data_IF_319802133501
#
_entry.id   IF_319802133501
#
_cell.length_a   1.000
_cell.length_b   1.000
_cell.length_c   1.000
_cell.angle_alpha   90.00
_cell.angle_beta   90.00
_cell.angle_gamma   90.00
#
_symmetry.space_group_name_H-M   'P 1'
#
loop_
_entity.id
_entity.type
_entity.pdbx_description
1 polymer ?
#
# COMPACT_ATOMS: atom_id res chain seq x y z
N UNK A 1 16.34 3.41 -10.97
CA UNK A 1 16.29 5.14 -10.80
C UNK A 1 16.77 5.73 -9.66
N UNK A 2 16.49 5.58 -8.29
CA UNK A 2 17.31 6.55 -7.39
C UNK A 2 18.52 6.38 -6.93
N UNK A 3 19.64 5.27 -7.60
CA UNK A 3 21.16 5.43 -7.56
C UNK A 3 21.42 6.52 -8.50
N UNK A 4 20.64 6.46 -9.88
CA UNK A 4 21.26 7.18 -11.00
C UNK A 4 21.25 8.58 -10.90
N UNK A 5 19.79 9.32 -10.02
CA UNK A 5 19.81 10.57 -9.64
C UNK A 5 19.84 10.90 -8.69
N UNK A 6 21.31 10.33 -7.84
CA UNK A 6 21.46 10.94 -6.59
C UNK A 6 20.47 10.83 -5.54
N UNK A 7 19.10 10.15 -5.41
CA UNK A 7 18.61 10.39 -4.43
C UNK A 7 18.87 9.29 -3.52
N UNK A 8 17.82 8.88 -2.44
CA UNK A 8 18.01 7.97 -1.19
C UNK A 8 17.08 6.97 -1.31
N UNK A 9 17.29 6.04 -0.53
CA UNK A 9 16.37 4.62 -0.12
C UNK A 9 15.91 5.46 1.58
N UNK A 10 14.28 5.33 1.57
CA UNK A 10 13.81 5.57 3.20
C UNK A 10 13.15 4.19 3.19
N UNK A 11 13.88 3.77 4.66
CA UNK A 11 13.25 2.21 5.73
C UNK A 11 12.25 2.88 6.15
N UNK A 12 11.34 2.24 6.23
CA UNK A 12 10.24 2.33 6.87
C UNK A 12 9.01 1.10 7.37
N UNK A 13 8.58 1.32 8.83
CA UNK A 13 7.76 -0.18 9.26
C UNK A 13 6.13 -0.45 8.59
N UNK A 14 5.67 -1.08 7.78
CA UNK A 14 4.14 -0.75 7.13
C UNK A 14 3.78 -2.28 7.30
N UNK A 15 2.35 -2.29 7.35
CA UNK A 15 1.69 -3.63 6.97
C UNK A 15 1.83 -4.00 6.08
N UNK A 16 2.02 -5.73 6.19
CA UNK A 16 2.20 -6.70 4.82
C UNK A 16 0.53 -6.75 4.74
N UNK A 17 0.49 -7.47 3.69
CA UNK A 17 -0.84 -8.34 3.02
C UNK A 17 -1.36 -8.54 3.85
N UNK A 18 -1.17 -8.81 4.83
CA UNK A 18 -2.65 -9.88 6.20
C UNK A 18 -1.72 -8.69 7.65
N UNK A 19 -1.89 -7.55 7.43
CA UNK A 19 -2.07 -6.51 8.19
C UNK A 19 -0.65 -6.74 9.45
N UNK A 20 0.32 -7.74 9.30
CA UNK A 20 1.70 -7.69 10.30
C UNK A 20 2.47 -6.99 9.68
N UNK A 21 3.28 -5.90 11.13
CA UNK A 21 4.13 -5.19 11.07
C UNK A 21 5.37 -5.99 9.77
N UNK A 22 6.18 -5.53 9.13
CA UNK A 22 6.96 -5.71 8.34
C UNK A 22 7.80 -4.39 7.71
N UNK A 23 9.28 -4.76 7.74
CA UNK A 23 10.31 -3.66 7.15
C UNK A 23 10.28 -3.49 5.70
N UNK A 24 10.02 -2.64 5.35
CA UNK A 24 10.03 -1.89 4.07
C UNK A 24 10.42 -0.54 3.36
N UNK A 25 10.53 -0.52 2.16
CA UNK A 25 11.05 0.52 1.55
C UNK A 25 10.77 1.29 0.52
N UNK A 26 10.92 2.44 0.30
CA UNK A 26 10.93 3.36 -0.77
C UNK A 26 12.28 4.44 -1.46
N UNK A 27 12.22 4.59 -2.60
CA UNK A 27 12.82 5.69 -3.39
C UNK A 27 12.44 7.05 -3.29
N UNK A 28 13.07 7.99 -3.29
CA UNK A 28 13.51 9.27 -3.29
C UNK A 28 14.60 9.73 -4.51
N UNK A 29 13.66 10.76 -5.14
CA UNK A 29 14.80 10.77 -6.54
C UNK A 29 15.40 12.13 -5.88
N UNK A 30 16.78 12.69 -7.03
CA UNK A 30 17.58 13.33 -6.43
C UNK A 30 16.83 14.80 -6.56
N UNK A 31 15.53 14.95 -7.30
CA UNK A 31 15.16 16.12 -7.27
C UNK A 31 14.42 16.28 -5.72
N UNK A 32 14.59 15.12 -5.09
CA UNK A 32 13.56 15.28 -3.79
C UNK A 32 12.12 15.71 -3.45
N UNK A 33 11.62 15.58 -4.97
CA UNK A 33 10.49 15.63 -4.94
C UNK A 33 9.18 14.43 -5.70
N UNK A 34 9.69 13.71 -6.29
CA UNK A 34 9.57 12.35 -6.88
C UNK A 34 10.15 11.17 -6.15
N UNK A 35 8.81 10.29 -5.51
CA UNK A 35 8.98 8.89 -4.64
C UNK A 35 8.68 8.17 -6.16
N UNK A 36 9.45 6.99 -5.96
CA UNK A 36 9.48 5.70 -6.53
C UNK A 36 9.05 4.55 -4.96
N UNK A 37 7.64 4.12 -5.54
CA UNK A 37 7.40 3.31 -4.77
C UNK A 37 7.02 1.70 -5.47
N UNK A 38 7.49 0.58 -4.75
CA UNK A 38 7.33 -0.96 -5.39
C UNK A 38 6.46 -1.20 -4.29
N UNK A 39 4.71 -1.38 -5.04
CA UNK A 39 3.83 -1.89 -3.94
C UNK A 39 4.00 -3.18 -3.19
N UNK A 40 5.14 -4.04 -4.29
CA UNK A 40 5.56 -5.36 -3.40
C UNK A 40 5.94 -5.69 -2.48
N UNK A 41 6.92 -4.61 -2.08
CA UNK A 41 7.18 -4.01 -0.74
C UNK A 41 6.82 -3.92 0.18
N UNK A 42 5.42 -3.41 -0.10
CA UNK A 42 4.17 -4.01 1.24
C UNK A 42 3.60 -4.72 1.00
N UNK A 43 2.99 -5.34 -0.02
CA UNK A 43 1.35 -5.89 -0.57
C UNK A 43 2.19 -7.14 -1.76
N UNK A 44 3.03 -7.55 -1.39
CA UNK A 44 3.73 -8.11 -2.67
C UNK A 44 3.53 -10.13 -2.25
N UNK A 45 3.45 -11.03 -3.06
CA UNK A 45 3.16 -12.06 -2.77
C UNK A 45 4.67 -12.97 -2.45
N UNK A 46 6.23 -12.19 -2.01
CA UNK A 46 7.25 -12.47 -1.40
C UNK A 46 6.88 -12.16 -0.09
N UNK A 47 5.95 -11.70 0.69
CA UNK A 47 5.98 -11.60 2.07
C UNK A 47 4.74 -12.74 2.79
N UNK A 48 4.24 -13.26 1.93
CA UNK A 48 3.70 -14.18 2.54
C UNK A 48 3.93 -15.69 1.98
N UNK A 49 3.40 -16.91 3.13
CA UNK A 49 3.74 -18.08 2.55
C UNK A 49 2.90 -18.48 1.64
N UNK A 50 3.02 -19.98 1.22
CA UNK A 50 1.95 -20.82 0.59
C UNK A 50 0.30 -21.12 1.09
N UNK A 51 0.51 -21.22 2.44
CA UNK A 51 -0.72 -21.13 3.13
C UNK A 51 -1.39 -20.11 3.62
N UNK A 52 -1.03 -18.80 3.71
CA UNK A 52 -1.16 -17.36 3.87
C UNK A 52 -1.79 -16.83 2.54
N UNK A 53 -1.68 -17.32 1.26
CA UNK A 53 -2.14 -16.56 -0.21
C UNK A 53 -4.23 -17.21 0.14
N UNK A 54 -3.87 -16.20 0.25
CA UNK A 54 -5.47 -15.86 0.24
C UNK A 54 -6.18 -14.29 -0.14
N UNK A 55 -6.48 -14.06 -1.61
CA UNK A 55 -6.79 -12.98 -1.86
C UNK A 55 -7.99 -12.09 -1.63
N UNK A 56 -8.69 -12.92 -0.92
CA UNK A 56 -9.85 -12.40 -0.17
C UNK A 56 -9.80 -11.82 1.06
N UNK A 57 -8.71 -11.98 1.80
CA UNK A 57 -8.18 -11.29 3.12
C UNK A 57 -7.12 -10.47 3.04
N UNK A 58 -6.39 -10.04 2.00
CA UNK A 58 -5.21 -9.48 1.58
C UNK A 58 -5.61 -7.77 1.30
N UNK A 59 -4.96 -7.04 1.63
CA UNK A 59 -5.07 -5.63 2.11
C UNK A 59 -3.81 -4.78 1.55
N UNK A 60 -3.86 -3.91 0.91
CA UNK A 60 -2.91 -2.76 0.31
C UNK A 60 -2.79 -1.76 1.34
N UNK A 61 -3.46 -1.93 2.44
CA UNK A 61 -2.62 -0.81 3.28
C UNK A 61 -1.33 -0.36 3.39
N UNK A 62 -0.54 -0.96 3.71
CA UNK A 62 1.14 -0.85 3.71
C UNK A 62 1.16 0.02 2.68
N UNK A 63 0.83 -0.20 1.45
CA UNK A 63 0.87 0.61 -0.03
C UNK A 63 0.70 2.06 0.39
N UNK A 64 -0.32 2.63 1.29
CA UNK A 64 -1.13 3.16 1.52
C UNK A 64 -0.60 4.22 2.78
N UNK A 65 0.50 3.25 3.60
CA UNK A 65 0.97 3.97 4.83
C UNK A 65 2.88 4.22 4.23
N UNK A 66 3.59 3.52 3.02
CA UNK A 66 4.50 4.37 2.12
C UNK A 66 4.19 5.84 1.65
N UNK A 67 2.78 5.80 0.84
CA UNK A 67 2.44 7.27 0.20
C UNK A 67 2.09 7.96 1.62
N UNK A 68 1.75 8.34 2.49
CA UNK A 68 1.76 8.82 3.28
C UNK A 68 2.68 9.47 3.45
N UNK A 69 3.65 8.65 4.07
CA UNK A 69 5.11 8.60 4.88
C UNK A 69 5.95 9.61 3.63
N UNK A 70 6.08 9.42 1.77
CA UNK A 70 6.63 9.99 1.12
C UNK A 70 5.28 11.62 0.82
N UNK A 71 4.61 11.59 1.21
CA UNK A 71 3.73 12.62 1.58
C UNK A 71 4.38 13.76 2.46
N UNK A 72 4.29 13.25 3.44
CA UNK A 72 5.09 13.97 4.68
C UNK A 72 6.14 14.51 4.58
N UNK A 73 7.10 13.82 3.52
CA UNK A 73 8.63 14.14 3.38
C UNK A 73 8.72 15.02 2.49
N UNK A 74 7.25 15.66 1.85
CA UNK A 74 7.28 16.74 0.90
C UNK A 74 7.30 16.49 -0.86
N UNK A 75 7.17 14.82 -1.07
CA UNK A 75 6.90 14.78 -2.29
C UNK A 75 5.61 14.97 -2.90
N UNK A 76 5.46 15.25 -4.46
CA UNK A 76 4.86 15.88 -5.24
C UNK A 76 4.32 14.87 -6.41
N UNK A 77 5.54 14.59 -6.13
CA UNK A 77 5.13 13.16 -7.10
C UNK A 77 5.46 11.61 -7.53
N UNK A 78 4.93 10.88 -7.60
CA UNK A 78 4.72 9.37 -7.08
C UNK A 78 4.61 8.76 -8.53
N UNK A 79 5.75 7.50 -8.63
CA UNK A 79 5.89 6.74 -9.67
C UNK A 79 5.85 5.57 -8.70
N UNK A 80 4.85 5.00 -8.83
CA UNK A 80 3.85 3.59 -8.26
C UNK A 80 3.81 2.44 -8.99
N UNK A 81 5.32 0.99 -8.81
CA UNK A 81 5.20 0.01 -9.90
C UNK A 81 4.54 -1.27 -8.88
N UNK A 82 3.43 -1.63 -9.48
CA UNK A 82 2.05 -2.37 -8.91
C UNK A 82 2.09 -3.71 -9.12
N UNK A 83 3.77 -4.08 -9.92
CA UNK A 83 3.87 -5.69 -10.00
C UNK A 83 3.99 -6.44 -8.90
N UNK A 84 3.58 -7.91 -8.84
CA UNK A 84 3.92 -9.02 -7.95
C UNK A 84 3.18 -8.71 -6.57
N UNK A 85 2.03 -8.45 -6.49
CA UNK A 85 0.81 -8.11 -5.67
C UNK A 85 0.31 -9.44 -5.17
N UNK A 86 0.12 -9.80 -3.73
CA UNK A 86 -0.85 -10.53 -3.33
C UNK A 86 -2.12 -10.58 -2.97
N UNK A 87 -2.74 -9.28 -3.71
CA UNK A 87 -3.41 -8.36 -3.21
C UNK A 87 -4.54 -8.55 -4.15
N UNK A 88 -5.74 -8.56 -4.19
CA UNK A 88 -7.23 -8.21 -4.99
C UNK A 88 -8.07 -7.18 -4.22
N UNK A 89 -7.95 -6.41 -3.44
CA UNK A 89 -8.76 -5.56 -2.73
C UNK A 89 -9.35 -4.35 -3.13
N UNK A 90 -8.87 -4.07 -4.42
CA UNK A 90 -9.32 -2.93 -5.29
C UNK A 90 -8.21 -1.82 -4.68
N UNK A 91 -7.60 -1.49 -4.11
CA UNK A 91 -6.78 -0.61 -3.65
C UNK A 91 -7.58 -0.05 -2.54
N UNK A 92 -8.23 -0.90 -1.99
CA UNK A 92 -9.37 0.20 -0.74
C UNK A 92 -8.35 0.08 0.22
N UNK A 93 -7.13 -0.98 1.06
CA UNK A 93 -6.87 -0.74 1.59
C UNK A 93 -5.69 0.68 1.92
N UNK A 94 -4.55 0.37 0.45
CA UNK A 94 -4.16 1.92 -0.03
C UNK A 94 -4.90 3.36 0.49
N UNK A 95 -6.20 3.07 -0.19
CA UNK A 95 -7.10 4.13 0.09
C UNK A 95 -7.34 4.72 1.29
N UNK A 96 -7.67 3.54 2.54
CA UNK A 96 -8.41 3.74 3.52
C UNK A 96 -7.07 4.39 4.38
N UNK A 97 -5.50 4.31 4.20
CA UNK A 97 -4.81 4.30 4.82
C UNK A 97 -4.42 5.81 4.13
N UNK A 98 -4.92 6.58 3.21
CA UNK A 98 -4.90 7.65 2.52
C UNK A 98 -6.18 8.45 3.69
N UNK A 99 -6.72 8.26 4.26
CA UNK A 99 -8.00 8.39 4.84
C UNK A 99 -9.70 8.66 4.35
N UNK A 100 -9.61 7.50 3.17
CA UNK A 100 -10.80 7.61 2.43
C UNK A 100 -11.41 6.33 3.84
N UNK A 101 -12.95 6.15 3.75
CA UNK A 101 -13.85 5.25 4.58
C UNK A 101 -14.52 4.44 3.33
N UNK A 102 -14.54 3.34 3.52
CA UNK A 102 -15.37 2.33 2.99
C UNK A 102 -16.69 1.91 3.54
N UNK A 103 -17.68 2.40 2.88
CA UNK A 103 -18.88 2.16 3.91
C UNK A 103 -19.77 0.76 3.69
N UNK A 104 -20.72 0.20 4.45
CA UNK A 104 -21.83 -0.93 3.69
C UNK A 104 -23.26 0.08 4.08
N UNK A 105 -24.30 -0.48 3.60
CA UNK A 105 -25.70 0.26 3.27
C UNK A 105 -26.07 0.72 4.56
N UNK A 106 -25.52 0.41 5.84
CA UNK A 106 -26.16 1.13 6.93
C UNK A 106 -24.66 2.04 7.62
N UNK A 107 -23.98 2.55 6.90
CA UNK A 107 -23.48 3.36 7.33
C UNK A 107 -21.98 3.10 7.89
N UNK A 108 -21.84 1.90 7.61
CA UNK A 108 -20.40 1.42 9.40
C UNK A 108 -19.20 1.27 8.00
N UNK A 109 -17.89 1.30 8.20
CA UNK A 109 -17.09 1.30 7.75
C UNK A 109 -17.02 -0.85 7.95
N UNK A 110 -16.93 -1.23 6.05
CA UNK A 110 -16.36 -2.21 6.00
C UNK A 110 -15.23 -2.90 6.14
N UNK A 111 -14.59 -4.24 6.09
CA UNK A 111 -13.44 -4.71 7.22
C UNK A 111 -12.03 -4.87 5.82
N UNK A 112 -10.79 -5.20 6.14
CA UNK A 112 -10.40 -4.98 4.75
C UNK A 112 -10.09 -6.50 4.61
N UNK A 113 -9.75 -6.51 3.20
CA UNK A 113 -9.46 -7.52 2.52
C UNK A 113 -10.71 -7.47 0.85
N UNK A 114 -9.97 -8.31 -0.04
CA UNK A 114 -11.26 -7.88 -1.14
C UNK A 114 -12.35 -8.40 -1.09
N UNK A 115 -12.85 -9.64 0.34
CA UNK A 115 -14.14 -9.56 0.42
C UNK A 115 -15.33 -8.91 0.55
N UNK A 116 -14.32 -8.23 1.53
CA UNK A 116 -15.52 -7.10 2.58
C UNK A 116 -15.74 -5.72 1.39
N UNK A 117 -15.09 -5.72 -0.12
CA UNK A 117 -15.93 -4.98 -0.86
C UNK A 117 -17.25 -5.60 -1.55
N UNK A 118 -17.59 -6.89 -1.18
CA UNK A 118 -19.69 -7.11 -2.07
C UNK A 118 -20.13 -6.10 -0.83
N UNK A 119 -20.04 -5.79 0.23
CA UNK A 119 -20.84 -4.71 1.50
C UNK A 119 -20.51 -3.77 0.55
N UNK A 120 -19.91 -3.29 -0.70
CA UNK A 120 -19.45 -1.84 -0.01
C UNK A 120 -20.81 -1.14 -0.80
N UNK A 121 -21.44 -0.11 -0.49
CA UNK A 121 -22.13 1.02 -1.02
C UNK A 121 -21.83 2.19 -0.68
N UNK A 122 -21.12 2.74 -0.19
CA UNK A 122 -20.48 4.17 -0.50
C UNK A 122 -18.76 4.29 0.09
N UNK A 123 -18.30 5.67 -0.44
CA UNK A 123 -17.22 5.83 -0.44
C UNK A 123 -17.15 7.07 0.53
#
# INVERSE_FOLDING_TARGET
>A
LVNITGGKIVNIKVCDPILREVDSFYGILGDEKTAVIEMAAASGLNLLSKEELNPLITSTYGTGQIINDAIAKGCTDLIIGIGGTATNDGGAGMLRALGLRFLNADGRDIPEGGKALMELHHL
#
